data_IF_125431323966
#
_entry.id   IF_125431323966
#
_cell.length_a   1.000
_cell.length_b   1.000
_cell.length_c   1.000
_cell.angle_alpha   90.00
_cell.angle_beta   90.00
_cell.angle_gamma   90.00
#
_symmetry.space_group_name_H-M   'P 1'
#
loop_
_entity.id
_entity.type
_entity.pdbx_description
1 polymer ?
#
# COMPACT_ATOMS: atom_id res chain seq x y z
N UNK A 1 4.45 -1.38 -3.47
CA UNK A 1 3.94 -2.75 -3.89
C UNK A 1 4.12 -3.52 -4.47
N UNK A 2 4.19 -5.12 -4.11
CA UNK A 2 4.51 -6.08 -5.62
C UNK A 2 3.28 -6.37 -6.32
N UNK A 3 3.28 -6.23 -8.12
CA UNK A 3 2.23 -6.17 -9.02
C UNK A 3 2.46 -8.29 -9.58
N UNK A 4 1.35 -8.45 -8.73
CA UNK A 4 1.59 -10.54 -8.90
C UNK A 4 0.58 -11.15 -8.92
N UNK A 5 -0.42 -10.41 -9.46
CA UNK A 5 -1.47 -10.99 -9.27
C UNK A 5 -2.13 -11.02 -7.77
N UNK A 6 -2.16 -11.21 -7.17
CA UNK A 6 -1.89 -11.53 -5.54
C UNK A 6 -1.62 -12.35 -4.83
N UNK A 7 -0.94 -13.26 -6.13
CA UNK A 7 -0.30 -14.55 -6.03
C UNK A 7 1.01 -14.97 -5.55
N UNK A 8 1.66 -14.28 -5.65
CA UNK A 8 3.15 -14.22 -5.92
C UNK A 8 3.78 -12.67 -5.18
N UNK A 9 5.28 -12.65 -5.06
CA UNK A 9 5.98 -11.37 -5.01
C UNK A 9 6.26 -10.90 -3.94
N UNK A 10 7.12 -10.23 -3.12
CA UNK A 10 7.64 -9.46 -2.17
C UNK A 10 8.20 -7.94 -2.43
N UNK A 11 8.64 -7.28 -1.07
CA UNK A 11 9.21 -5.93 -1.01
C UNK A 11 10.05 -5.59 -2.02
N UNK A 12 10.79 -6.48 -2.10
CA UNK A 12 12.31 -6.55 -2.56
C UNK A 12 12.36 -6.96 -3.86
N UNK A 13 10.93 -7.41 -4.44
CA UNK A 13 11.06 -7.64 -5.83
C UNK A 13 10.31 -6.18 -6.73
N UNK A 14 10.58 -5.34 -6.05
CA UNK A 14 9.85 -4.35 -6.83
C UNK A 14 10.64 -2.57 -6.11
N UNK A 15 11.87 -3.19 -6.02
CA UNK A 15 12.72 -2.02 -5.97
C UNK A 15 13.18 -1.49 -7.40
N UNK A 16 11.91 -1.04 -7.91
CA UNK A 16 12.11 -0.09 -8.91
C UNK A 16 13.23 0.72 -9.03
N UNK A 17 13.86 1.42 -9.78
CA UNK A 17 14.41 2.73 -9.92
C UNK A 17 13.66 3.86 -8.79
N UNK A 18 13.45 3.82 -7.73
CA UNK A 18 12.57 5.51 -7.72
C UNK A 18 13.05 6.62 -7.62
N UNK A 19 14.18 7.12 -8.49
CA UNK A 19 15.09 8.22 -8.53
C UNK A 19 14.13 9.56 -8.72
N UNK A 20 13.15 9.18 -9.66
CA UNK A 20 12.48 9.92 -10.25
C UNK A 20 11.59 10.36 -8.87
N UNK A 21 11.12 9.89 -8.05
CA UNK A 21 10.61 9.96 -6.90
C UNK A 21 11.38 11.34 -6.03
N UNK A 22 12.26 10.28 -5.77
CA UNK A 22 13.30 10.51 -4.21
C UNK A 22 13.55 12.26 -4.87
N UNK A 23 14.10 12.00 -6.59
CA UNK A 23 14.55 13.89 -6.77
C UNK A 23 13.84 14.70 -6.65
N UNK A 24 12.32 14.46 -6.06
CA UNK A 24 11.03 15.29 -6.16
C UNK A 24 10.41 15.49 -5.11
N UNK A 25 11.32 14.77 -3.50
CA UNK A 25 11.93 14.91 -2.30
C UNK A 25 10.23 14.34 -1.95
N UNK A 26 10.17 13.01 -2.90
CA UNK A 26 8.44 12.69 -2.40
C UNK A 26 9.38 10.79 -1.45
N UNK A 27 9.05 11.02 -0.57
CA UNK A 27 9.12 9.30 0.36
C UNK A 27 8.52 8.27 -0.47
N UNK A 28 9.44 7.07 -0.42
CA UNK A 28 8.33 5.87 -0.92
C UNK A 28 8.45 4.67 0.49
N UNK A 29 7.51 4.33 0.92
CA UNK A 29 7.25 3.18 1.23
C UNK A 29 6.53 1.75 0.80
N UNK A 30 7.06 0.51 1.13
CA UNK A 30 6.84 -0.11 0.49
C UNK A 30 6.23 -1.51 0.94
N UNK A 31 5.08 -2.14 1.57
CA UNK A 31 4.48 -2.33 2.24
C UNK A 31 4.26 -4.00 1.62
N UNK A 32 4.58 -5.14 2.56
CA UNK A 32 4.65 -6.78 2.42
C UNK A 32 3.12 -6.82 2.64
N UNK A 33 2.74 -7.37 1.29
CA UNK A 33 1.13 -8.32 2.26
C UNK A 33 1.16 -9.46 2.33
N UNK A 34 0.04 -10.22 2.94
CA UNK A 34 -0.19 -11.34 2.60
C UNK A 34 -0.60 -11.72 1.67
N UNK A 35 -0.09 -12.67 0.72
CA UNK A 35 -0.96 -13.72 -0.73
C UNK A 35 -2.20 -14.22 -0.66
N UNK A 36 -2.34 -14.24 -1.81
CA UNK A 36 -4.21 -14.75 -1.51
C UNK A 36 -4.17 -15.91 -1.06
N UNK A 37 -3.20 -16.82 -1.65
CA UNK A 37 -3.39 -18.48 -0.88
C UNK A 37 -3.33 -18.01 0.60
N UNK A 38 -2.50 -17.09 1.35
CA UNK A 38 -2.80 -16.58 3.00
C UNK A 38 -3.61 -16.05 3.62
N UNK A 39 -3.77 -14.98 3.24
CA UNK A 39 -5.19 -14.67 3.04
C UNK A 39 -6.02 -14.27 2.30
N UNK A 40 -7.54 -14.60 2.24
CA UNK A 40 -8.88 -13.81 1.17
C UNK A 40 -8.70 -12.41 1.33
N UNK A 41 -9.83 -11.92 0.42
CA UNK A 41 -10.67 -10.72 0.63
C UNK A 41 -11.12 -10.20 1.61
N UNK A 42 -11.66 -9.21 2.41
CA UNK A 42 -10.82 -8.42 2.16
C UNK A 42 -9.55 -7.92 3.26
N UNK A 43 -8.85 -9.09 3.60
CA UNK A 43 -7.40 -8.90 4.86
C UNK A 43 -6.80 -8.26 3.97
N UNK A 44 -6.31 -8.53 2.87
CA UNK A 44 -5.17 -7.10 1.57
C UNK A 44 -5.37 -6.02 1.91
N UNK A 45 -6.88 -5.41 1.52
CA UNK A 45 -7.33 -4.30 2.12
C UNK A 45 -7.46 -3.66 3.32
N UNK A 46 -7.57 -4.44 4.25
CA UNK A 46 -7.47 -4.32 5.97
C UNK A 46 -6.27 -3.75 6.34
N UNK A 47 -4.79 -4.87 5.74
CA UNK A 47 -3.83 -4.56 5.92
C UNK A 47 -3.27 -2.94 5.40
N UNK A 48 -3.44 -2.26 4.08
CA UNK A 48 -3.51 -1.52 3.52
C UNK A 48 -3.61 -0.25 4.43
N UNK A 49 -5.04 -0.39 4.68
CA UNK A 49 -5.37 0.77 5.80
C UNK A 49 -4.65 0.92 6.99
N UNK A 50 -4.12 -0.78 7.62
CA UNK A 50 -3.73 -0.47 8.20
C UNK A 50 -2.29 0.44 8.40
N UNK A 51 -1.53 -0.12 7.63
CA UNK A 51 -0.15 0.62 6.96
C UNK A 51 -0.62 2.12 6.95
N UNK A 52 -1.51 2.83 5.93
CA UNK A 52 -1.56 4.45 5.87
C UNK A 52 -2.02 4.86 7.53
N UNK A 53 -2.70 3.77 8.19
CA UNK A 53 -2.70 4.55 9.54
C UNK A 53 -1.39 3.99 10.59
N UNK A 54 -0.28 3.19 10.15
CA UNK A 54 0.68 3.22 10.80
C UNK A 54 1.55 4.44 10.36
N UNK A 55 1.61 4.42 9.13
CA UNK A 55 2.20 5.76 8.84
C UNK A 55 1.97 7.13 8.83
N UNK A 56 0.62 7.39 9.08
CA UNK A 56 0.09 8.55 9.80
C UNK A 56 0.42 8.63 11.40
N UNK A 57 0.75 7.73 12.04
CA UNK A 57 1.09 7.64 13.21
C UNK A 57 2.82 7.58 13.81
N UNK A 58 3.33 7.54 12.69
CA UNK A 58 4.34 7.43 12.83
C UNK A 58 5.11 9.09 12.23
N UNK A 59 4.70 10.12 11.29
CA UNK A 59 5.23 10.99 10.82
C UNK A 59 6.61 11.94 11.66
N UNK A 60 6.48 11.89 12.85
CA UNK A 60 7.45 12.43 13.94
C UNK A 60 8.72 12.03 13.91
N UNK A 61 8.81 10.47 13.79
CA UNK A 61 10.39 9.51 13.53
C UNK A 61 10.52 9.17 12.20
N UNK A 62 9.36 9.37 11.06
CA UNK A 62 10.31 9.37 9.74
C UNK A 62 10.07 10.83 8.79
N UNK A 63 9.74 12.01 9.65
CA UNK A 63 9.73 13.36 8.88
C UNK A 63 9.09 13.43 7.78
N UNK A 64 7.66 13.31 7.44
CA UNK A 64 7.15 12.74 6.26
C UNK A 64 5.60 13.84 6.66
N UNK A 65 5.30 14.41 5.49
CA UNK A 65 3.72 15.08 5.58
C UNK A 65 2.88 14.09 5.68
N UNK A 66 2.00 13.92 6.58
CA UNK A 66 0.85 13.04 6.89
C UNK A 66 -0.59 13.34 5.85
N UNK A 67 -0.47 14.92 5.89
CA UNK A 67 -1.84 15.21 4.58
C UNK A 67 -1.26 14.55 3.31
N UNK A 68 0.03 14.64 2.73
CA UNK A 68 0.16 14.30 1.33
C UNK A 68 0.32 12.74 1.25
N UNK A 69 -0.50 11.41 1.44
CA UNK A 69 -0.22 10.23 0.90
C UNK A 69 -0.91 9.68 -0.23
N UNK A 70 0.08 8.86 -0.87
CA UNK A 70 -0.28 8.49 -2.17
C UNK A 70 -0.38 7.22 -2.29
N UNK A 71 -1.30 6.05 -2.87
CA UNK A 71 -0.69 4.93 -2.81
C UNK A 71 -1.00 4.51 -4.30
N UNK A 72 0.18 3.76 -5.45
CA UNK A 72 -0.09 3.36 -6.25
C UNK A 72 0.65 1.90 -6.12
N UNK A 73 -0.21 1.25 -7.54
CA UNK A 73 0.23 -0.08 -7.67
C UNK A 73 -0.14 -0.28 -9.03
N UNK A 74 0.42 -1.56 -9.75
CA UNK A 74 0.96 -2.22 -11.17
C UNK A 74 -0.39 -3.05 -11.21
N UNK A 75 -0.86 -3.04 -12.55
CA UNK A 75 -2.09 -4.26 -12.95
C UNK A 75 -2.76 -4.35 -12.15
N UNK A 76 -3.04 -5.43 -12.00
CA UNK A 76 -4.51 -6.35 -10.96
C UNK A 76 -4.45 -5.78 -9.59
N UNK A 77 -3.01 -5.65 -9.38
CA UNK A 77 -3.48 -5.12 -7.85
C UNK A 77 -3.33 -3.66 -7.26
N UNK A 78 -3.49 -2.68 -8.91
CA UNK A 78 -4.14 -1.42 -8.93
C UNK A 78 -5.54 -1.38 -8.54
N UNK A 79 -6.24 -2.54 -8.55
CA UNK A 79 -7.64 -2.83 -7.59
C UNK A 79 -8.24 -2.35 -6.54
N UNK A 80 -6.64 -2.87 -5.60
CA UNK A 80 -6.72 -3.08 -4.16
C UNK A 80 -6.42 -1.17 -3.76
N UNK A 81 -5.30 -0.78 -4.75
CA UNK A 81 -5.03 0.57 -4.62
C UNK A 81 -6.40 1.32 -4.42
N UNK A 82 -7.52 1.73 -5.38
CA UNK A 82 -8.58 1.75 -5.96
C UNK A 82 -9.71 1.74 -4.46
N UNK A 83 -9.58 0.58 -4.27
CA UNK A 83 -10.83 0.11 -3.21
C UNK A 83 -10.07 1.07 -1.89
N UNK A 84 -8.92 0.89 -1.59
CA UNK A 84 -8.20 1.70 -0.32
C UNK A 84 -8.56 2.83 -0.81
N UNK A 85 -8.31 4.09 -1.50
CA UNK A 85 -9.09 5.29 -1.56
C UNK A 85 -10.16 5.62 -1.71
N UNK A 86 -11.38 4.42 -2.10
CA UNK A 86 -12.34 4.62 -2.44
C UNK A 86 -13.80 4.27 -0.93
N UNK A 87 -13.23 3.46 -0.18
CA UNK A 87 -13.40 3.13 0.67
C UNK A 87 -12.58 3.35 2.28
N UNK A 88 -12.58 4.72 2.11
CA UNK A 88 -11.40 5.65 3.84
C UNK A 88 -12.69 5.43 4.77
N UNK A 89 -13.55 5.45 4.92
CA UNK A 89 -14.82 5.54 5.46
C UNK A 89 -15.63 4.57 5.82
N UNK A 90 -15.08 3.30 4.89
CA UNK A 90 -15.82 1.97 5.49
C UNK A 90 -15.14 1.19 6.08
N UNK A 91 -15.91 0.69 7.46
CA UNK A 91 -15.18 0.45 8.53
C UNK A 91 -15.01 -1.81 8.13
N UNK A 92 -16.46 -2.03 7.44
CA UNK A 92 -16.56 -3.41 7.33
C UNK A 92 -16.92 -3.30 5.85
N UNK A 93 -16.44 -4.42 5.25
CA UNK A 93 -16.91 -5.26 4.02
C UNK A 93 -17.90 -6.58 3.65
N UNK A 94 -19.24 -6.65 3.41
CA UNK A 94 -19.87 -7.36 3.42
C UNK A 94 -19.28 -8.84 2.40
N UNK A 95 -19.25 -9.49 2.73
CA UNK A 95 -18.78 -11.46 1.92
C UNK A 95 -18.94 -12.07 2.06
#
# INVERSE_FOLDING_TARGET
>A
MHGSAFKFGSKTDQIQNFKYYLEREIAIAIINNRLSGEAHFPATVQNEKAAVRWLKANTKKYQFNSSSIGVFRNSAAANIASILGTTSHIIKFNV
#
